data_IF_002117821780
#
_entry.id   IF_002117821780
#
_cell.length_a   1.000
_cell.length_b   1.000
_cell.length_c   1.000
_cell.angle_alpha   90.00
_cell.angle_beta   90.00
_cell.angle_gamma   90.00
#
_symmetry.space_group_name_H-M   'P 1'
#
loop_
_entity.id
_entity.type
_entity.pdbx_description
1 polymer ?
2 branched ?
3 non-polymer ?
4 non-polymer ?
5 non-polymer ?
6 non-polymer ?
7 non-polymer ?
8 non-polymer ?
9 non-polymer ?
10 water ?
#
# COMPACT_ATOMS: atom_id res chain seq x y z
N UNK A 7 2.59 -16.39 -7.56
CA UNK A 7 1.46 -15.62 -6.96
C UNK A 7 0.33 -15.55 -7.97
N UNK A 8 -0.71 -16.29 -7.69
CA UNK A 8 -1.93 -16.27 -8.51
C UNK A 8 -2.78 -15.17 -7.90
N UNK A 9 -2.75 -14.00 -8.53
CA UNK A 9 -3.61 -12.91 -8.12
C UNK A 9 -5.02 -13.39 -8.38
N UNK A 10 -5.91 -12.94 -7.54
CA UNK A 10 -7.26 -13.43 -7.58
C UNK A 10 -8.05 -12.94 -8.80
N UNK A 11 -9.06 -13.73 -9.21
CA UNK A 11 -9.81 -13.38 -10.43
C UNK A 11 -10.69 -12.13 -10.28
N UNK A 12 -10.91 -11.60 -9.08
CA UNK A 12 -11.66 -10.34 -8.92
C UNK A 12 -10.74 -9.12 -8.80
N UNK A 13 -9.43 -9.37 -8.94
CA UNK A 13 -8.47 -8.30 -8.91
C UNK A 13 -8.79 -7.22 -9.93
N UNK A 14 -8.82 -5.97 -9.47
CA UNK A 14 -9.14 -4.80 -10.34
C UNK A 14 -10.61 -4.39 -10.29
N UNK A 15 -11.46 -5.23 -9.68
CA UNK A 15 -12.82 -4.83 -9.40
C UNK A 15 -12.96 -4.14 -8.07
N UNK A 16 -13.96 -3.22 -8.00
CA UNK A 16 -14.25 -2.56 -6.76
C UNK A 16 -15.70 -2.80 -6.43
N UNK A 17 -15.96 -3.40 -5.29
CA UNK A 17 -17.29 -3.65 -4.78
C UNK A 17 -17.62 -2.54 -3.80
N UNK A 18 -18.65 -1.77 -4.11
CA UNK A 18 -19.14 -0.75 -3.25
C UNK A 18 -20.36 -1.24 -2.51
N UNK A 19 -20.25 -1.30 -1.19
CA UNK A 19 -21.30 -1.81 -0.34
C UNK A 19 -21.91 -0.71 0.48
N UNK A 20 -23.15 -0.95 0.88
CA UNK A 20 -23.86 -0.01 1.70
C UNK A 20 -24.40 -0.65 3.01
N UNK A 21 -24.06 -1.92 3.25
CA UNK A 21 -24.34 -2.54 4.49
C UNK A 21 -23.25 -3.56 4.80
N UNK A 22 -23.13 -3.90 6.09
CA UNK A 22 -22.18 -4.93 6.53
C UNK A 22 -22.45 -6.28 5.80
N UNK A 23 -21.35 -6.95 5.39
CA UNK A 23 -21.44 -8.27 4.83
C UNK A 23 -21.37 -9.27 5.98
N UNK A 24 -22.42 -10.10 6.12
CA UNK A 24 -22.50 -11.13 7.13
C UNK A 24 -22.05 -12.44 6.53
N UNK A 25 -21.10 -13.04 7.24
CA UNK A 25 -20.60 -14.38 6.84
C UNK A 25 -21.06 -15.35 7.91
N UNK A 26 -22.03 -16.20 7.59
CA UNK A 26 -22.71 -16.98 8.61
C UNK A 26 -21.74 -18.11 9.05
N UNK A 27 -21.93 -18.74 10.21
CA UNK A 27 -21.02 -19.83 10.69
C UNK A 27 -20.76 -20.94 9.59
N UNK A 28 -19.57 -21.51 9.40
CA UNK A 28 -19.18 -22.58 8.47
C UNK A 28 -18.93 -22.13 7.04
N UNK A 29 -19.20 -20.86 6.75
CA UNK A 29 -18.93 -20.32 5.41
C UNK A 29 -17.63 -19.64 5.33
N UNK A 30 -17.08 -19.58 4.15
CA UNK A 30 -15.87 -18.83 3.85
C UNK A 30 -16.19 -17.78 2.73
N UNK A 31 -16.11 -16.48 3.08
CA UNK A 31 -16.20 -15.41 2.09
C UNK A 31 -14.85 -15.31 1.45
N UNK A 32 -14.75 -15.60 0.15
CA UNK A 32 -13.51 -15.50 -0.58
C UNK A 32 -13.67 -14.35 -1.58
N UNK A 33 -13.05 -13.20 -1.32
CA UNK A 33 -13.11 -12.07 -2.25
C UNK A 33 -12.36 -12.23 -3.53
N UNK A 34 -11.49 -13.20 -3.65
CA UNK A 34 -10.71 -13.38 -4.84
C UNK A 34 -9.97 -12.12 -5.26
N UNK A 35 -9.56 -11.31 -4.29
CA UNK A 35 -8.77 -10.14 -4.62
C UNK A 35 -9.57 -8.84 -4.84
N UNK A 36 -10.86 -8.91 -4.63
CA UNK A 36 -11.75 -7.75 -4.76
C UNK A 36 -11.34 -6.67 -3.77
N UNK A 37 -11.47 -5.41 -4.15
CA UNK A 37 -11.34 -4.29 -3.25
C UNK A 37 -12.73 -3.82 -2.87
N UNK A 38 -12.99 -3.59 -1.59
CA UNK A 38 -14.25 -3.17 -1.06
C UNK A 38 -14.19 -1.76 -0.56
N UNK A 39 -15.20 -0.97 -0.97
CA UNK A 39 -15.35 0.39 -0.50
C UNK A 39 -16.72 0.57 0.10
N UNK A 40 -16.79 0.84 1.39
CA UNK A 40 -18.02 0.94 2.08
C UNK A 40 -18.56 2.39 2.04
N UNK A 41 -19.89 2.46 1.83
CA UNK A 41 -20.66 3.68 1.72
C UNK A 41 -21.67 3.80 2.85
N UNK A 42 -21.74 4.99 3.47
CA UNK A 42 -22.74 5.23 4.45
C UNK A 42 -22.57 4.45 5.77
N UNK A 43 -21.39 3.88 5.98
CA UNK A 43 -21.12 2.97 7.11
C UNK A 43 -20.08 3.53 8.04
N UNK A 44 -19.62 4.74 7.80
CA UNK A 44 -18.57 5.37 8.58
C UNK A 44 -17.54 6.07 7.73
N UNK A 45 -16.77 6.93 8.38
CA UNK A 45 -15.75 7.71 7.70
C UNK A 45 -14.32 7.25 8.01
N UNK A 46 -14.19 6.22 8.82
CA UNK A 46 -12.88 5.70 9.25
C UNK A 46 -12.22 6.57 10.32
N UNK A 47 -12.96 7.48 10.96
CA UNK A 47 -12.44 8.30 12.01
C UNK A 47 -12.39 7.47 13.31
N UNK A 48 -12.11 8.18 14.43
CA UNK A 48 -12.12 7.51 15.74
C UNK A 48 -13.52 7.40 16.38
N UNK A 49 -14.58 7.81 15.64
CA UNK A 49 -15.96 7.62 16.09
C UNK A 49 -16.27 6.19 16.38
N UNK A 50 -16.95 5.98 17.50
CA UNK A 50 -17.26 4.61 17.92
C UNK A 50 -18.56 4.05 17.39
N UNK A 51 -19.22 4.82 16.51
CA UNK A 51 -20.51 4.42 16.02
C UNK A 51 -20.53 4.00 14.57
N UNK A 52 -19.45 3.48 14.04
CA UNK A 52 -19.40 3.06 12.70
C UNK A 52 -19.78 1.60 12.56
N UNK A 53 -20.15 1.18 11.34
CA UNK A 53 -20.50 -0.19 11.11
C UNK A 53 -19.26 -1.01 10.68
N UNK A 54 -19.24 -2.31 11.04
CA UNK A 54 -18.25 -3.18 10.48
C UNK A 54 -18.46 -3.43 8.97
N UNK A 55 -17.38 -3.58 8.26
CA UNK A 55 -17.41 -3.97 6.85
C UNK A 55 -17.91 -5.40 6.75
N UNK A 56 -17.39 -6.27 7.64
CA UNK A 56 -17.77 -7.68 7.69
C UNK A 56 -18.12 -8.05 9.15
N UNK A 57 -19.13 -8.90 9.29
CA UNK A 57 -19.44 -9.61 10.54
C UNK A 57 -19.22 -11.05 10.27
N UNK A 58 -18.27 -11.66 10.99
CA UNK A 58 -17.96 -13.07 10.88
C UNK A 58 -18.58 -13.76 12.10
N UNK A 59 -19.68 -14.47 11.85
CA UNK A 59 -20.32 -15.25 12.89
C UNK A 59 -19.31 -16.32 13.37
N UNK A 60 -19.58 -16.88 14.53
CA UNK A 60 -18.65 -17.90 15.05
C UNK A 60 -18.54 -19.03 14.00
N UNK A 61 -17.31 -19.43 13.69
CA UNK A 61 -17.01 -20.45 12.71
C UNK A 61 -17.03 -19.97 11.26
N UNK A 62 -17.15 -18.66 11.04
CA UNK A 62 -17.03 -18.07 9.69
C UNK A 62 -15.59 -17.66 9.36
N UNK A 63 -15.23 -17.78 8.07
CA UNK A 63 -13.92 -17.41 7.60
C UNK A 63 -14.00 -16.33 6.53
N UNK A 64 -12.92 -15.61 6.35
CA UNK A 64 -12.82 -14.54 5.35
C UNK A 64 -11.44 -14.62 4.72
N UNK A 65 -11.38 -14.46 3.40
CA UNK A 65 -10.11 -14.47 2.76
C UNK A 65 -10.07 -13.57 1.53
N UNK A 66 -8.90 -13.06 1.19
CA UNK A 66 -8.59 -12.45 -0.11
C UNK A 66 -9.47 -11.26 -0.43
N UNK A 67 -9.56 -10.31 0.52
CA UNK A 67 -10.13 -9.01 0.23
C UNK A 67 -9.17 -7.90 0.53
N UNK A 68 -9.35 -6.81 -0.18
CA UNK A 68 -8.71 -5.53 0.11
C UNK A 68 -9.80 -4.63 0.66
N UNK A 69 -9.65 -4.04 1.84
CA UNK A 69 -10.58 -3.11 2.36
C UNK A 69 -9.99 -1.71 2.16
N UNK A 70 -10.65 -0.96 1.25
CA UNK A 70 -10.25 0.42 1.04
C UNK A 70 -10.76 1.34 2.11
N UNK A 71 -10.18 2.56 2.13
CA UNK A 71 -10.77 3.62 2.86
C UNK A 71 -12.20 3.86 2.35
N UNK A 72 -13.16 4.18 3.21
CA UNK A 72 -13.05 4.26 4.68
C UNK A 72 -13.16 2.90 5.34
N UNK A 73 -12.28 2.69 6.32
CA UNK A 73 -12.23 1.37 6.95
C UNK A 73 -13.34 1.11 7.92
N UNK A 74 -14.13 2.16 8.27
CA UNK A 74 -15.32 1.98 9.12
C UNK A 74 -14.92 1.27 10.43
N UNK A 75 -15.74 0.34 10.90
CA UNK A 75 -15.33 -0.48 12.05
C UNK A 75 -14.81 -1.82 11.66
N UNK A 76 -14.23 -1.95 10.48
CA UNK A 76 -13.43 -3.14 10.15
C UNK A 76 -14.17 -4.46 10.19
N UNK A 77 -13.57 -5.46 10.81
CA UNK A 77 -14.08 -6.81 10.73
C UNK A 77 -14.50 -7.13 12.18
N UNK A 78 -15.71 -7.62 12.36
CA UNK A 78 -16.15 -8.07 13.67
C UNK A 78 -16.21 -9.57 13.71
N UNK A 79 -15.41 -10.19 14.60
CA UNK A 79 -15.27 -11.65 14.71
C UNK A 79 -15.93 -12.15 15.99
N UNK A 80 -16.80 -13.10 15.78
CA UNK A 80 -17.53 -13.71 16.90
C UNK A 80 -16.92 -15.04 17.42
N UNK A 81 -15.77 -15.40 16.91
CA UNK A 81 -14.97 -16.51 17.45
C UNK A 81 -14.82 -17.61 16.44
N UNK A 82 -13.71 -18.36 16.55
CA UNK A 82 -13.41 -19.48 15.69
C UNK A 82 -13.47 -19.05 14.21
N UNK A 83 -12.60 -18.08 13.92
CA UNK A 83 -12.55 -17.44 12.63
C UNK A 83 -11.13 -17.42 12.09
N UNK A 84 -10.99 -17.67 10.78
CA UNK A 84 -9.72 -17.52 10.09
C UNK A 84 -9.90 -16.36 9.11
N UNK A 85 -9.00 -15.39 9.19
CA UNK A 85 -9.01 -14.20 8.33
C UNK A 85 -7.68 -14.19 7.60
N UNK A 86 -7.70 -14.47 6.27
CA UNK A 86 -6.47 -14.82 5.53
C UNK A 86 -6.22 -13.93 4.29
N UNK A 87 -5.01 -13.37 4.20
CA UNK A 87 -4.71 -12.40 3.13
C UNK A 87 -5.67 -11.24 3.01
N UNK A 88 -6.12 -10.67 4.14
CA UNK A 88 -6.93 -9.46 4.14
C UNK A 88 -5.97 -8.25 4.27
N UNK A 89 -6.21 -7.24 3.42
CA UNK A 89 -5.39 -6.07 3.39
C UNK A 89 -6.27 -4.92 3.79
N UNK A 90 -5.89 -4.18 4.83
CA UNK A 90 -6.53 -2.97 5.21
C UNK A 90 -5.67 -1.86 4.67
N UNK A 91 -6.12 -1.24 3.58
CA UNK A 91 -5.37 -0.12 2.97
C UNK A 91 -5.33 1.09 3.88
N UNK A 92 -6.35 1.26 4.69
CA UNK A 92 -6.45 2.41 5.59
C UNK A 92 -7.38 2.03 6.69
N UNK A 93 -6.79 1.56 7.78
CA UNK A 93 -7.61 1.12 8.90
C UNK A 93 -8.56 2.23 9.32
N UNK A 94 -9.78 1.86 9.63
CA UNK A 94 -10.71 2.79 10.14
C UNK A 94 -10.62 2.98 11.66
N UNK A 95 -11.74 2.91 12.37
CA UNK A 95 -11.69 3.06 13.85
C UNK A 95 -10.76 2.04 14.44
N UNK A 96 -10.92 0.82 13.99
CA UNK A 96 -10.01 -0.28 14.27
C UNK A 96 -10.18 -1.26 13.08
N UNK A 97 -9.23 -2.19 12.90
CA UNK A 97 -9.21 -3.11 11.81
C UNK A 97 -10.05 -4.32 12.01
N UNK A 98 -9.94 -4.93 13.19
CA UNK A 98 -10.65 -6.16 13.50
C UNK A 98 -10.83 -6.21 14.99
N UNK A 99 -12.06 -6.62 15.38
CA UNK A 99 -12.46 -6.74 16.74
C UNK A 99 -12.94 -8.15 17.05
N UNK A 100 -12.40 -8.70 18.15
CA UNK A 100 -12.93 -9.99 18.65
C UNK A 100 -14.04 -9.68 19.67
N UNK A 101 -15.28 -10.04 19.26
CA UNK A 101 -16.47 -9.68 19.98
C UNK A 101 -16.98 -10.75 20.93
N UNK A 102 -16.56 -12.00 20.72
CA UNK A 102 -17.07 -13.12 21.51
C UNK A 102 -15.97 -14.18 21.51
N UNK A 103 -16.02 -15.12 22.46
CA UNK A 103 -14.94 -16.05 22.71
C UNK A 103 -14.72 -17.05 21.67
N UNK A 104 -13.46 -17.30 21.39
CA UNK A 104 -13.02 -18.40 20.53
C UNK A 104 -11.62 -18.08 20.05
N UNK A 105 -11.13 -18.85 19.08
CA UNK A 105 -9.84 -18.71 18.47
C UNK A 105 -10.04 -17.87 17.22
N UNK A 106 -9.22 -16.84 17.07
CA UNK A 106 -9.25 -16.00 15.84
C UNK A 106 -7.84 -15.88 15.35
N UNK A 107 -7.66 -16.17 14.07
CA UNK A 107 -6.38 -16.19 13.42
C UNK A 107 -6.39 -15.22 12.25
N UNK A 108 -5.42 -14.29 12.23
CA UNK A 108 -5.19 -13.38 11.11
C UNK A 108 -3.92 -13.87 10.44
N UNK A 109 -3.99 -14.35 9.22
CA UNK A 109 -2.87 -15.01 8.57
C UNK A 109 -2.62 -14.27 7.24
N UNK A 110 -1.43 -13.72 7.04
CA UNK A 110 -1.14 -12.99 5.82
C UNK A 110 -1.79 -11.61 5.87
N UNK A 111 -1.64 -10.91 4.76
CA UNK A 111 -2.19 -9.59 4.66
C UNK A 111 -1.40 -8.50 5.36
N UNK A 112 -2.06 -7.38 5.54
CA UNK A 112 -1.35 -6.19 6.09
C UNK A 112 -2.30 -5.14 6.48
N UNK A 113 -1.84 -4.16 7.22
CA UNK A 113 -2.65 -3.03 7.62
C UNK A 113 -1.78 -1.80 7.63
N UNK A 114 -2.41 -0.64 7.28
CA UNK A 114 -1.72 0.65 7.31
C UNK A 114 -2.63 1.71 7.89
N UNK A 115 -2.04 2.71 8.51
CA UNK A 115 -2.74 3.96 8.84
C UNK A 115 -3.85 3.76 9.85
N UNK A 116 -3.48 3.15 10.96
CA UNK A 116 -4.39 2.98 12.09
C UNK A 116 -4.15 4.10 13.07
N UNK A 117 -5.09 5.02 13.26
CA UNK A 117 -4.91 6.13 14.18
C UNK A 117 -4.75 5.64 15.62
N UNK A 118 -5.42 4.54 15.93
CA UNK A 118 -5.37 3.96 17.29
C UNK A 118 -5.02 2.47 17.12
N UNK A 119 -5.94 1.58 17.49
CA UNK A 119 -5.59 0.15 17.44
C UNK A 119 -5.86 -0.51 16.10
N UNK A 120 -5.07 -1.48 15.72
CA UNK A 120 -5.36 -2.37 14.65
C UNK A 120 -6.37 -3.42 15.13
N UNK A 121 -5.98 -4.24 16.11
CA UNK A 121 -6.81 -5.33 16.61
C UNK A 121 -7.29 -4.99 18.00
N UNK A 122 -8.59 -5.19 18.23
CA UNK A 122 -9.29 -4.82 19.45
C UNK A 122 -9.95 -6.05 20.01
N UNK A 123 -9.54 -6.45 21.23
CA UNK A 123 -9.99 -7.72 21.82
C UNK A 123 -10.95 -7.43 22.99
N UNK A 124 -12.22 -7.70 22.72
CA UNK A 124 -13.27 -7.36 23.64
C UNK A 124 -13.93 -8.59 24.34
N UNK A 125 -13.37 -9.75 24.16
CA UNK A 125 -13.83 -11.00 24.79
C UNK A 125 -12.67 -11.89 25.01
N UNK A 126 -12.75 -12.82 25.98
CA UNK A 126 -11.65 -13.78 26.13
C UNK A 126 -11.47 -14.53 24.85
N UNK A 127 -10.21 -14.75 24.47
CA UNK A 127 -9.93 -15.38 23.17
C UNK A 127 -8.49 -15.80 23.07
N UNK A 128 -8.21 -16.62 22.10
CA UNK A 128 -6.90 -16.92 21.63
C UNK A 128 -6.76 -16.23 20.28
N UNK A 129 -5.80 -15.30 20.20
CA UNK A 129 -5.69 -14.41 19.03
C UNK A 129 -4.32 -14.51 18.43
N UNK A 130 -4.25 -15.06 17.21
CA UNK A 130 -2.98 -15.22 16.54
C UNK A 130 -2.84 -14.42 15.27
N UNK A 131 -1.73 -13.71 15.18
CA UNK A 131 -1.39 -12.87 14.02
C UNK A 131 -0.14 -13.47 13.41
N UNK A 132 -0.23 -13.89 12.17
CA UNK A 132 0.81 -14.65 11.54
C UNK A 132 1.12 -14.07 10.15
N UNK A 133 2.40 -13.78 9.93
CA UNK A 133 2.94 -13.40 8.60
C UNK A 133 2.28 -12.16 8.07
N UNK A 134 2.31 -11.15 8.93
CA UNK A 134 1.51 -9.91 8.87
C UNK A 134 2.45 -8.73 8.97
N UNK A 135 2.15 -7.67 8.20
CA UNK A 135 2.90 -6.42 8.25
C UNK A 135 1.96 -5.28 8.56
N UNK A 136 2.32 -4.38 9.45
CA UNK A 136 1.56 -3.17 9.68
C UNK A 136 2.46 -1.98 9.79
N UNK A 137 1.98 -0.86 9.24
CA UNK A 137 2.80 0.35 9.19
C UNK A 137 1.91 1.55 9.56
N UNK A 138 2.42 2.44 10.38
CA UNK A 138 1.77 3.69 10.81
C UNK A 138 0.53 3.36 11.60
N UNK A 139 0.77 2.86 12.81
CA UNK A 139 -0.30 2.45 13.68
C UNK A 139 -0.10 3.00 15.08
N UNK A 140 -1.18 3.10 15.83
CA UNK A 140 -1.03 3.45 17.26
C UNK A 140 -0.63 2.24 18.10
N UNK A 141 -1.43 1.19 18.00
CA UNK A 141 -1.19 -0.09 18.65
C UNK A 141 -1.49 -1.23 17.75
N UNK A 142 -0.74 -2.35 17.77
CA UNK A 142 -1.20 -3.51 17.03
C UNK A 142 -2.38 -4.15 17.71
N UNK A 143 -2.30 -4.38 19.03
CA UNK A 143 -3.39 -5.10 19.76
C UNK A 143 -3.72 -4.35 21.00
N UNK A 144 -4.99 -4.17 21.27
CA UNK A 144 -5.48 -3.63 22.53
C UNK A 144 -6.55 -4.57 23.07
N UNK A 145 -6.30 -5.14 24.24
CA UNK A 145 -7.38 -5.73 25.01
C UNK A 145 -8.22 -4.58 25.55
N UNK A 146 -9.55 -4.73 25.48
CA UNK A 146 -10.40 -3.62 25.88
C UNK A 146 -9.98 -3.09 27.24
N UNK A 147 -9.89 -1.77 27.35
CA UNK A 147 -9.41 -1.18 28.52
C UNK A 147 -10.15 -1.53 29.77
N UNK A 148 -9.33 -1.70 30.84
CA UNK A 148 -9.87 -2.01 32.17
C UNK A 148 -10.62 -3.28 32.27
N UNK A 149 -10.45 -4.22 31.35
CA UNK A 149 -10.99 -5.54 31.51
C UNK A 149 -9.90 -6.49 32.00
N UNK A 150 -10.36 -7.50 32.69
CA UNK A 150 -9.45 -8.46 33.33
C UNK A 150 -9.76 -9.91 33.01
N UNK A 151 -10.55 -10.15 31.97
CA UNK A 151 -10.60 -11.47 31.39
C UNK A 151 -9.29 -11.81 30.71
N UNK A 152 -9.14 -13.06 30.30
CA UNK A 152 -7.89 -13.57 29.76
C UNK A 152 -7.94 -13.59 28.24
N UNK A 153 -6.92 -12.95 27.65
CA UNK A 153 -6.61 -13.21 26.24
C UNK A 153 -5.21 -13.82 26.18
N UNK A 154 -4.99 -14.64 25.18
CA UNK A 154 -3.66 -15.09 24.82
C UNK A 154 -3.40 -14.69 23.37
N UNK A 155 -2.38 -13.85 23.20
CA UNK A 155 -2.05 -13.29 21.91
C UNK A 155 -0.76 -13.93 21.41
N UNK A 156 -0.71 -14.34 20.15
CA UNK A 156 0.49 -14.86 19.50
C UNK A 156 0.81 -13.94 18.33
N UNK A 157 2.05 -13.46 18.26
CA UNK A 157 2.54 -12.66 17.14
C UNK A 157 3.67 -13.47 16.51
N UNK A 158 3.44 -13.99 15.32
CA UNK A 158 4.38 -14.93 14.69
C UNK A 158 4.71 -14.43 13.28
N UNK A 159 5.97 -14.09 13.01
CA UNK A 159 6.36 -13.56 11.71
C UNK A 159 5.62 -12.27 11.40
N UNK A 160 5.75 -11.32 12.30
CA UNK A 160 5.04 -10.05 12.25
C UNK A 160 6.09 -8.94 12.17
N UNK A 161 5.86 -8.01 11.22
CA UNK A 161 6.79 -6.88 11.04
C UNK A 161 5.97 -5.60 11.18
N UNK A 162 6.44 -4.72 12.04
CA UNK A 162 5.78 -3.48 12.36
C UNK A 162 6.67 -2.31 12.11
N UNK A 163 6.17 -1.31 11.40
CA UNK A 163 6.88 -0.04 11.27
C UNK A 163 6.03 1.14 11.83
N UNK A 164 6.66 2.01 12.62
CA UNK A 164 6.08 3.29 13.07
C UNK A 164 4.87 3.06 13.94
N UNK A 165 5.15 2.68 15.19
CA UNK A 165 4.13 2.31 16.16
C UNK A 165 4.12 3.42 17.19
N UNK A 166 3.07 4.23 17.20
CA UNK A 166 3.06 5.43 18.03
C UNK A 166 3.03 5.21 19.53
N UNK A 167 2.26 4.19 19.94
CA UNK A 167 2.03 3.93 21.35
C UNK A 167 2.80 2.67 21.70
N UNK A 168 2.26 1.51 21.34
CA UNK A 168 2.94 0.28 21.72
C UNK A 168 2.48 -0.86 20.84
N UNK A 169 3.23 -1.91 20.78
CA UNK A 169 2.81 -3.06 20.05
C UNK A 169 1.46 -3.61 20.61
N UNK A 170 1.40 -3.86 21.93
CA UNK A 170 0.18 -4.36 22.54
C UNK A 170 0.03 -3.84 23.90
N UNK A 171 -1.23 -3.76 24.33
CA UNK A 171 -1.57 -3.19 25.61
C UNK A 171 -2.82 -3.89 26.18
N UNK A 172 -2.70 -4.29 27.45
CA UNK A 172 -3.73 -4.97 28.17
C UNK A 172 -3.68 -4.46 29.61
N UNK A 173 -4.85 -4.40 30.22
CA UNK A 173 -4.98 -4.10 31.65
C UNK A 173 -5.32 -5.32 32.49
N UNK A 174 -5.04 -6.51 31.91
CA UNK A 174 -5.39 -7.79 32.55
C UNK A 174 -4.15 -8.54 33.00
N UNK A 175 -3.96 -8.73 34.34
CA UNK A 175 -2.83 -9.50 34.80
C UNK A 175 -2.77 -10.93 34.31
N UNK A 176 -3.87 -11.55 33.92
CA UNK A 176 -3.90 -12.94 33.53
C UNK A 176 -3.67 -13.13 32.03
N UNK A 177 -3.74 -12.04 31.26
CA UNK A 177 -3.47 -12.14 29.81
C UNK A 177 -2.01 -12.40 29.49
N UNK A 178 -1.76 -13.00 28.34
CA UNK A 178 -0.40 -13.25 27.94
C UNK A 178 -0.21 -12.85 26.52
N UNK A 179 1.03 -12.58 26.18
CA UNK A 179 1.43 -12.39 24.79
C UNK A 179 2.68 -13.18 24.54
N UNK A 180 2.67 -13.91 23.45
CA UNK A 180 3.77 -14.74 23.02
C UNK A 180 4.19 -14.28 21.63
N UNK A 181 5.50 -14.16 21.37
CA UNK A 181 5.96 -13.76 20.05
C UNK A 181 7.15 -14.59 19.56
N UNK A 182 7.24 -14.62 18.25
CA UNK A 182 8.21 -15.45 17.58
C UNK A 182 8.47 -14.78 16.21
N UNK A 183 9.69 -14.34 15.98
CA UNK A 183 10.02 -13.60 14.75
C UNK A 183 9.19 -12.34 14.63
N UNK A 184 9.36 -11.48 15.63
CA UNK A 184 8.71 -10.19 15.69
C UNK A 184 9.77 -9.14 15.40
N UNK A 185 9.52 -8.33 14.35
CA UNK A 185 10.40 -7.28 13.94
C UNK A 185 9.69 -5.95 14.12
N UNK A 186 10.25 -5.01 14.87
CA UNK A 186 9.58 -3.76 15.17
C UNK A 186 10.55 -2.62 14.92
N UNK A 187 10.21 -1.69 14.00
CA UNK A 187 10.95 -0.43 13.82
C UNK A 187 10.20 0.81 14.21
N UNK A 188 10.85 1.69 14.93
CA UNK A 188 10.28 2.95 15.33
C UNK A 188 9.04 2.81 16.20
N UNK A 189 9.22 2.30 17.39
CA UNK A 189 8.08 2.03 18.18
C UNK A 189 8.31 2.65 19.52
N UNK A 190 7.31 3.36 20.07
CA UNK A 190 7.53 4.03 21.35
C UNK A 190 7.99 3.06 22.46
N UNK A 191 7.20 2.01 22.66
CA UNK A 191 7.35 1.04 23.74
C UNK A 191 6.86 -0.29 23.19
N UNK A 192 7.40 -1.44 23.60
CA UNK A 192 6.81 -2.63 22.99
C UNK A 192 5.52 -3.05 23.64
N UNK A 193 5.49 -3.27 24.96
CA UNK A 193 4.33 -3.86 25.59
C UNK A 193 3.94 -3.10 26.81
N UNK A 194 2.66 -2.80 26.94
CA UNK A 194 2.09 -2.13 28.11
C UNK A 194 1.10 -3.10 28.74
N UNK A 195 1.63 -3.99 29.59
CA UNK A 195 0.83 -4.96 30.37
C UNK A 195 1.14 -4.68 31.84
N UNK A 196 0.27 -5.18 32.76
CA UNK A 196 0.56 -4.94 34.18
C UNK A 196 1.97 -5.35 34.59
N UNK A 197 2.45 -6.47 34.12
CA UNK A 197 3.81 -6.86 34.35
C UNK A 197 4.44 -7.38 33.04
N UNK A 198 5.72 -7.12 32.89
CA UNK A 198 6.43 -7.57 31.72
C UNK A 198 6.57 -9.07 31.63
N UNK A 199 6.51 -9.76 32.79
CA UNK A 199 6.54 -11.21 32.81
C UNK A 199 5.35 -11.86 32.12
N UNK A 200 4.31 -11.09 31.72
CA UNK A 200 3.22 -11.61 30.94
C UNK A 200 3.57 -11.80 29.46
N UNK A 201 4.73 -11.32 29.07
CA UNK A 201 5.19 -11.35 27.66
C UNK A 201 6.30 -12.39 27.54
N UNK A 202 6.18 -13.27 26.55
CA UNK A 202 7.07 -14.37 26.37
C UNK A 202 7.50 -14.49 24.92
N UNK A 203 8.69 -14.99 24.66
CA UNK A 203 9.08 -15.47 23.35
C UNK A 203 8.81 -16.97 23.23
N UNK A 204 8.77 -17.48 22.04
CA UNK A 204 8.77 -18.91 21.77
C UNK A 204 9.46 -19.24 20.47
N UNK B 10 9.00 25.57 -24.23
CA UNK B 10 7.98 25.54 -25.33
C UNK B 10 7.01 26.76 -25.44
N UNK B 11 6.15 26.74 -26.49
CA UNK B 11 5.32 27.87 -26.81
C UNK B 11 4.26 28.09 -25.70
N UNK B 12 3.93 27.04 -24.90
CA UNK B 12 2.98 27.18 -23.80
C UNK B 12 3.58 27.48 -22.41
N UNK B 13 4.87 27.65 -22.39
CA UNK B 13 5.56 27.96 -21.13
C UNK B 13 4.94 29.26 -20.58
N UNK B 14 4.56 29.25 -19.32
CA UNK B 14 3.94 30.40 -18.69
C UNK B 14 2.46 30.18 -18.54
N UNK B 15 1.88 29.26 -19.34
CA UNK B 15 0.47 28.93 -19.21
C UNK B 15 0.21 27.80 -18.22
N UNK B 16 -0.98 27.82 -17.61
CA UNK B 16 -1.38 26.80 -16.67
C UNK B 16 -2.73 26.31 -17.10
N UNK B 17 -2.93 25.00 -17.20
CA UNK B 17 -4.20 24.39 -17.45
C UNK B 17 -4.69 23.80 -16.16
N UNK B 18 -5.80 24.31 -15.67
CA UNK B 18 -6.48 23.82 -14.50
C UNK B 18 -7.55 22.86 -14.94
N UNK B 19 -7.46 21.63 -14.40
CA UNK B 19 -8.37 20.57 -14.76
C UNK B 19 -9.14 20.07 -13.55
N UNK B 20 -10.31 19.52 -13.81
CA UNK B 20 -11.18 18.92 -12.79
C UNK B 20 -11.48 17.42 -13.02
N UNK B 21 -10.92 16.84 -14.09
CA UNK B 21 -11.00 15.42 -14.30
C UNK B 21 -9.76 15.03 -15.11
N UNK B 22 -9.48 13.72 -15.07
CA UNK B 22 -8.36 13.13 -15.75
C UNK B 22 -8.38 13.54 -17.26
N UNK B 23 -7.21 13.89 -17.78
CA UNK B 23 -7.02 14.11 -19.22
C UNK B 23 -6.82 12.72 -19.83
N UNK B 24 -7.71 12.34 -20.72
CA UNK B 24 -7.60 11.08 -21.44
C UNK B 24 -6.90 11.31 -22.76
N UNK B 25 -5.77 10.63 -23.01
CA UNK B 25 -5.07 10.70 -24.26
C UNK B 25 -5.39 9.38 -24.99
N UNK B 26 -6.09 9.52 -26.09
CA UNK B 26 -6.60 8.33 -26.75
C UNK B 26 -5.56 7.58 -27.49
N UNK B 27 -5.84 6.31 -27.80
CA UNK B 27 -4.86 5.44 -28.42
C UNK B 27 -4.21 6.09 -29.65
N UNK B 28 -2.90 6.04 -29.65
CA UNK B 28 -2.10 6.46 -30.80
C UNK B 28 -1.73 7.95 -30.84
N UNK B 29 -2.52 8.76 -30.10
CA UNK B 29 -2.42 10.23 -29.97
C UNK B 29 -1.18 10.61 -29.15
N UNK B 30 -0.61 11.75 -29.47
CA UNK B 30 0.36 12.38 -28.64
C UNK B 30 -0.17 13.67 -28.08
N UNK B 31 -0.17 13.79 -26.75
CA UNK B 31 -0.50 15.02 -26.09
C UNK B 31 0.79 15.80 -25.89
N UNK B 32 0.93 16.94 -26.55
CA UNK B 32 2.12 17.80 -26.41
C UNK B 32 1.73 19.07 -25.70
N UNK B 33 2.15 19.21 -24.46
CA UNK B 33 1.82 20.38 -23.68
C UNK B 33 2.59 21.63 -24.05
N UNK B 34 3.70 21.48 -24.81
CA UNK B 34 4.58 22.61 -25.19
C UNK B 34 4.95 23.45 -23.97
N UNK B 35 5.15 22.78 -22.77
CA UNK B 35 5.61 23.52 -21.64
C UNK B 35 4.53 23.93 -20.68
N UNK B 36 3.27 23.61 -20.99
CA UNK B 36 2.15 23.94 -20.09
C UNK B 36 2.34 23.24 -18.71
N UNK B 37 1.89 23.94 -17.70
CA UNK B 37 1.82 23.35 -16.38
C UNK B 37 0.38 22.93 -16.13
N UNK B 38 0.17 21.75 -15.54
CA UNK B 38 -1.12 21.25 -15.22
C UNK B 38 -1.35 21.28 -13.71
N UNK B 39 -2.48 21.84 -13.31
CA UNK B 39 -2.95 21.80 -11.95
C UNK B 39 -4.31 21.11 -11.92
N UNK B 40 -4.38 20.09 -11.06
CA UNK B 40 -5.60 19.35 -10.89
C UNK B 40 -6.34 19.80 -9.63
N UNK B 41 -7.64 19.92 -9.80
CA UNK B 41 -8.54 20.30 -8.73
C UNK B 41 -9.60 19.25 -8.50
N UNK B 42 -9.86 18.86 -7.25
CA UNK B 42 -10.90 17.92 -6.96
C UNK B 42 -10.55 16.48 -7.32
N UNK B 43 -9.26 16.20 -7.51
CA UNK B 43 -8.82 14.92 -8.02
C UNK B 43 -7.89 14.16 -7.03
N UNK B 44 -7.64 14.80 -5.89
CA UNK B 44 -6.74 14.25 -4.87
C UNK B 44 -5.85 15.33 -4.30
N UNK B 45 -5.17 14.98 -3.25
CA UNK B 45 -4.32 15.89 -2.56
C UNK B 45 -2.84 15.54 -2.67
N UNK B 46 -2.50 14.49 -3.41
CA UNK B 46 -1.15 14.04 -3.51
C UNK B 46 -0.59 13.29 -2.29
N UNK B 47 -1.49 12.89 -1.40
CA UNK B 47 -1.13 12.08 -0.24
C UNK B 47 -0.91 10.66 -0.69
N UNK B 48 -0.69 9.77 0.32
CA UNK B 48 -0.60 8.34 0.07
C UNK B 48 -1.92 7.60 -0.03
N UNK B 49 -3.02 8.38 -0.15
CA UNK B 49 -4.34 7.79 -0.40
C UNK B 49 -4.40 7.03 -1.70
N UNK B 50 -4.94 5.85 -1.65
CA UNK B 50 -4.99 5.05 -2.85
C UNK B 50 -6.15 5.35 -3.78
N UNK B 51 -6.98 6.31 -3.41
CA UNK B 51 -8.24 6.57 -4.14
C UNK B 51 -8.30 7.92 -4.89
N UNK B 52 -7.11 8.37 -5.32
CA UNK B 52 -7.04 9.58 -6.11
C UNK B 52 -7.10 9.32 -7.60
N UNK B 53 -7.46 10.31 -8.39
CA UNK B 53 -7.53 10.18 -9.84
C UNK B 53 -6.16 10.41 -10.46
N UNK B 54 -5.88 9.74 -11.58
CA UNK B 54 -4.71 10.13 -12.37
C UNK B 54 -4.90 11.48 -13.03
N UNK B 55 -3.81 12.23 -13.16
CA UNK B 55 -3.80 13.49 -13.92
C UNK B 55 -4.05 13.19 -15.43
N UNK B 56 -3.37 12.18 -15.96
CA UNK B 56 -3.47 11.73 -17.33
C UNK B 56 -3.67 10.25 -17.38
N UNK B 57 -4.48 9.79 -18.31
CA UNK B 57 -4.58 8.41 -18.69
C UNK B 57 -4.08 8.29 -20.10
N UNK B 58 -3.09 7.48 -20.36
CA UNK B 58 -2.56 7.24 -21.68
C UNK B 58 -3.04 5.88 -22.14
N UNK B 59 -4.01 5.84 -23.06
CA UNK B 59 -4.46 4.61 -23.62
C UNK B 59 -3.33 3.91 -24.35
N UNK B 60 -3.53 2.64 -24.68
CA UNK B 60 -2.46 1.87 -25.34
C UNK B 60 -2.03 2.60 -26.63
N UNK B 61 -0.75 2.89 -26.79
CA UNK B 61 -0.22 3.60 -27.93
C UNK B 61 -0.11 5.13 -27.82
N UNK B 62 -0.70 5.69 -26.80
CA UNK B 62 -0.68 7.13 -26.61
C UNK B 62 0.65 7.60 -26.04
N UNK B 63 0.96 8.86 -26.26
CA UNK B 63 2.14 9.49 -25.79
C UNK B 63 1.83 10.80 -25.11
N UNK B 64 2.80 11.24 -24.27
CA UNK B 64 2.67 12.48 -23.57
C UNK B 64 4.03 13.17 -23.60
N UNK B 65 4.07 14.45 -23.88
CA UNK B 65 5.27 15.19 -23.85
C UNK B 65 5.15 16.62 -23.39
N UNK B 66 6.24 17.12 -22.79
CA UNK B 66 6.38 18.55 -22.51
C UNK B 66 5.27 19.11 -21.66
N UNK B 67 5.03 18.47 -20.50
CA UNK B 67 4.15 19.07 -19.47
C UNK B 67 4.93 19.16 -18.19
N UNK B 68 4.44 20.03 -17.35
CA UNK B 68 4.86 20.12 -15.95
C UNK B 68 3.64 19.76 -15.15
N UNK B 69 3.80 18.86 -14.19
CA UNK B 69 2.64 18.47 -13.40
C UNK B 69 2.84 19.10 -12.04
N UNK B 70 2.02 20.12 -11.75
CA UNK B 70 2.14 20.82 -10.48
C UNK B 70 1.50 19.96 -9.38
N UNK B 71 1.84 20.30 -8.14
CA UNK B 71 1.06 19.79 -6.99
C UNK B 71 -0.39 20.25 -7.07
N UNK B 72 -1.36 19.41 -6.71
CA UNK B 72 -1.17 18.09 -6.18
C UNK B 72 -1.00 17.07 -7.26
N UNK B 73 -0.09 16.14 -7.05
CA UNK B 73 0.19 15.16 -8.13
C UNK B 73 -0.79 14.05 -8.29
N UNK B 74 -1.76 13.96 -7.34
CA UNK B 74 -2.87 13.00 -7.39
C UNK B 74 -2.30 11.61 -7.68
N UNK B 75 -2.88 10.84 -8.59
CA UNK B 75 -2.36 9.56 -8.96
C UNK B 75 -1.55 9.58 -10.27
N UNK B 76 -1.01 10.74 -10.61
CA UNK B 76 -0.02 10.77 -11.61
C UNK B 76 -0.48 10.36 -13.00
N UNK B 77 0.36 9.65 -13.75
CA UNK B 77 0.06 9.28 -15.13
C UNK B 77 -0.17 7.78 -15.20
N UNK B 78 -1.36 7.39 -15.62
CA UNK B 78 -1.61 6.00 -15.83
C UNK B 78 -1.41 5.56 -17.26
N UNK B 79 -0.53 4.59 -17.48
CA UNK B 79 -0.08 4.14 -18.78
C UNK B 79 -0.62 2.74 -19.08
N UNK B 80 -1.37 2.60 -20.18
CA UNK B 80 -1.92 1.34 -20.54
C UNK B 80 -1.07 0.53 -21.54
N UNK B 81 0.10 1.01 -21.86
CA UNK B 81 1.06 0.23 -22.59
C UNK B 81 1.41 0.89 -23.91
N UNK B 82 2.65 0.67 -24.35
CA UNK B 82 3.15 1.20 -25.62
C UNK B 82 3.05 2.72 -25.62
N UNK B 83 3.61 3.32 -24.58
CA UNK B 83 3.58 4.76 -24.34
C UNK B 83 4.97 5.34 -24.22
N UNK B 84 5.13 6.57 -24.72
CA UNK B 84 6.30 7.36 -24.47
C UNK B 84 5.90 8.58 -23.71
N UNK B 85 6.58 8.83 -22.60
CA UNK B 85 6.35 9.97 -21.72
C UNK B 85 7.64 10.76 -21.70
N UNK B 86 7.69 11.87 -22.45
CA UNK B 86 8.89 12.61 -22.77
C UNK B 86 8.89 14.00 -22.16
N UNK B 87 9.97 14.37 -21.47
CA UNK B 87 10.13 15.71 -20.87
C UNK B 87 9.03 16.14 -19.94
N UNK B 88 8.55 15.17 -19.17
CA UNK B 88 7.54 15.41 -18.17
C UNK B 88 8.22 15.72 -16.84
N UNK B 89 7.81 16.81 -16.17
CA UNK B 89 8.37 17.21 -14.92
C UNK B 89 7.27 17.11 -13.87
N UNK B 90 7.51 16.24 -12.86
CA UNK B 90 6.67 16.17 -11.70
C UNK B 90 7.29 17.09 -10.65
N UNK B 91 6.67 18.25 -10.40
CA UNK B 91 7.16 19.16 -9.39
C UNK B 91 7.00 18.60 -8.01
N UNK B 92 5.99 17.76 -7.80
CA UNK B 92 5.72 17.19 -6.50
C UNK B 92 4.89 15.94 -6.73
N UNK B 93 5.60 14.79 -6.71
CA UNK B 93 4.92 13.55 -6.95
C UNK B 93 3.78 13.33 -5.93
N UNK B 94 2.68 12.83 -6.44
CA UNK B 94 1.55 12.53 -5.58
C UNK B 94 1.66 11.12 -5.00
N UNK B 95 0.59 10.31 -5.11
CA UNK B 95 0.63 9.00 -4.52
C UNK B 95 1.78 8.25 -5.21
N UNK B 96 1.85 8.27 -6.53
CA UNK B 96 2.93 7.81 -7.31
C UNK B 96 2.92 8.75 -8.54
N UNK B 97 4.04 8.72 -9.30
CA UNK B 97 4.22 9.56 -10.47
C UNK B 97 3.62 8.97 -11.72
N UNK B 98 3.88 7.71 -11.96
CA UNK B 98 3.38 7.04 -13.12
C UNK B 98 3.19 5.55 -12.83
N UNK B 99 2.07 4.99 -13.28
CA UNK B 99 1.72 3.61 -13.16
C UNK B 99 1.57 2.94 -14.45
N UNK B 100 2.16 1.76 -14.61
CA UNK B 100 1.92 0.88 -15.78
C UNK B 100 0.76 0.00 -15.36
N UNK B 101 -0.37 0.21 -16.04
CA UNK B 101 -1.64 -0.44 -15.68
C UNK B 101 -1.96 -1.66 -16.55
N UNK B 102 -1.31 -1.75 -17.71
CA UNK B 102 -1.56 -2.82 -18.62
C UNK B 102 -0.25 -3.10 -19.43
N UNK B 103 -0.25 -4.20 -20.18
CA UNK B 103 0.94 -4.70 -20.79
C UNK B 103 1.42 -3.86 -21.95
N UNK B 104 2.73 -3.84 -22.12
CA UNK B 104 3.35 -3.14 -23.22
C UNK B 104 4.68 -2.56 -22.83
N UNK B 105 5.26 -1.76 -23.71
CA UNK B 105 6.45 -1.02 -23.50
C UNK B 105 6.14 0.38 -23.00
N UNK B 106 6.77 0.86 -21.94
CA UNK B 106 6.56 2.21 -21.52
C UNK B 106 7.94 2.83 -21.33
N UNK B 107 8.16 3.99 -21.92
CA UNK B 107 9.43 4.70 -21.84
C UNK B 107 9.26 6.11 -21.31
N UNK B 108 9.96 6.41 -20.24
CA UNK B 108 10.01 7.75 -19.67
C UNK B 108 11.37 8.30 -20.07
N UNK B 109 11.33 9.41 -20.85
CA UNK B 109 12.51 9.98 -21.45
C UNK B 109 12.62 11.44 -21.05
N UNK B 110 13.72 11.86 -20.47
CA UNK B 110 13.79 13.21 -20.06
C UNK B 110 12.94 13.52 -18.86
N UNK B 111 12.98 14.76 -18.42
CA UNK B 111 12.15 15.19 -17.32
C UNK B 111 12.75 14.83 -15.94
N UNK B 112 11.90 14.97 -14.94
CA UNK B 112 12.38 14.78 -13.57
C UNK B 112 11.21 14.65 -12.65
N UNK B 113 11.50 14.17 -11.45
CA UNK B 113 10.51 14.06 -10.41
C UNK B 113 11.09 14.39 -9.07
N UNK B 114 10.33 15.03 -8.18
CA UNK B 114 10.81 15.15 -6.82
C UNK B 114 9.68 14.99 -5.82
N UNK B 115 10.09 14.69 -4.59
CA UNK B 115 9.14 14.64 -3.45
C UNK B 115 8.13 13.54 -3.55
N UNK B 116 8.62 12.32 -3.80
CA UNK B 116 7.78 11.13 -3.81
C UNK B 116 7.86 10.45 -2.44
N UNK B 117 6.75 10.45 -1.70
CA UNK B 117 6.75 9.83 -0.39
C UNK B 117 6.98 8.35 -0.45
N UNK B 118 6.57 7.66 -1.52
CA UNK B 118 6.73 6.26 -1.69
C UNK B 118 7.32 6.05 -3.09
N UNK B 119 6.61 5.42 -4.00
CA UNK B 119 7.19 5.11 -5.27
C UNK B 119 7.03 6.25 -6.30
N UNK B 120 8.04 6.41 -7.16
CA UNK B 120 7.88 7.20 -8.40
C UNK B 120 7.09 6.38 -9.41
N UNK B 121 7.68 5.28 -9.84
CA UNK B 121 7.08 4.43 -10.91
C UNK B 121 6.55 3.13 -10.30
N UNK B 122 5.33 2.80 -10.62
CA UNK B 122 4.55 1.71 -10.06
C UNK B 122 4.18 0.78 -11.18
N UNK B 123 4.68 -0.46 -11.18
CA UNK B 123 4.50 -1.37 -12.32
C UNK B 123 3.52 -2.46 -11.93
N UNK B 124 2.32 -2.40 -12.48
CA UNK B 124 1.24 -3.30 -12.09
C UNK B 124 0.83 -4.33 -13.14
N UNK B 125 1.57 -4.40 -14.25
CA UNK B 125 1.35 -5.37 -15.29
C UNK B 125 2.69 -5.74 -15.90
N UNK B 126 2.78 -6.86 -16.56
CA UNK B 126 4.02 -7.25 -17.21
C UNK B 126 4.32 -6.22 -18.28
N UNK B 127 5.56 -5.77 -18.31
CA UNK B 127 5.95 -4.68 -19.15
C UNK B 127 7.42 -4.67 -19.37
N UNK B 128 7.84 -3.89 -20.38
CA UNK B 128 9.23 -3.38 -20.50
C UNK B 128 9.13 -1.93 -20.10
N UNK B 129 9.90 -1.53 -19.10
CA UNK B 129 9.79 -0.17 -18.55
C UNK B 129 11.20 0.47 -18.62
N UNK B 130 11.38 1.54 -19.42
CA UNK B 130 12.71 2.12 -19.59
C UNK B 130 12.63 3.58 -19.16
N UNK B 131 13.52 3.97 -18.24
CA UNK B 131 13.69 5.35 -17.74
C UNK B 131 15.01 5.83 -18.26
N UNK B 132 14.98 6.91 -19.05
CA UNK B 132 16.17 7.37 -19.75
C UNK B 132 16.36 8.87 -19.52
N UNK B 133 17.55 9.31 -19.23
CA UNK B 133 17.87 10.72 -19.09
C UNK B 133 16.96 11.42 -18.10
N UNK B 134 16.96 10.92 -16.88
CA UNK B 134 15.97 11.30 -15.90
C UNK B 134 16.63 11.57 -14.56
N UNK B 135 16.17 12.58 -13.84
CA UNK B 135 16.69 12.87 -12.50
C UNK B 135 15.53 12.88 -11.49
N UNK B 136 15.70 12.25 -10.32
CA UNK B 136 14.71 12.30 -9.23
C UNK B 136 15.37 12.60 -7.90
N UNK B 137 14.71 13.43 -7.09
CA UNK B 137 15.23 13.81 -5.80
C UNK B 137 14.17 13.64 -4.76
N UNK B 138 14.56 13.11 -3.59
CA UNK B 138 13.68 12.97 -2.44
C UNK B 138 12.53 12.04 -2.70
N UNK B 139 12.91 10.77 -2.84
CA UNK B 139 11.98 9.74 -3.21
C UNK B 139 12.07 8.54 -2.26
N UNK B 140 11.00 7.74 -2.19
CA UNK B 140 11.05 6.49 -1.43
C UNK B 140 11.69 5.41 -2.25
N UNK B 141 11.14 5.15 -3.41
CA UNK B 141 11.68 4.22 -4.37
C UNK B 141 11.51 4.80 -5.77
N UNK B 142 12.47 4.48 -6.67
CA UNK B 142 12.22 4.84 -8.08
C UNK B 142 11.24 3.93 -8.74
N UNK B 143 11.35 2.62 -8.58
CA UNK B 143 10.49 1.66 -9.24
C UNK B 143 10.02 0.61 -8.29
N UNK B 144 8.73 0.35 -8.22
CA UNK B 144 8.19 -0.78 -7.48
C UNK B 144 7.34 -1.63 -8.41
N UNK B 145 7.69 -2.90 -8.61
CA UNK B 145 6.77 -3.85 -9.19
C UNK B 145 5.72 -4.10 -8.07
N UNK B 146 4.43 -4.16 -8.42
CA UNK B 146 3.37 -4.33 -7.48
C UNK B 146 3.68 -5.50 -6.52
N UNK B 147 3.56 -5.23 -5.24
CA UNK B 147 3.88 -6.20 -4.20
C UNK B 147 3.26 -7.55 -4.41
N UNK B 148 4.12 -8.53 -4.14
CA UNK B 148 3.83 -9.93 -4.19
C UNK B 148 3.58 -10.53 -5.56
N UNK B 149 3.56 -9.72 -6.63
CA UNK B 149 3.29 -10.23 -7.93
C UNK B 149 4.55 -10.92 -8.47
N UNK B 150 4.35 -11.98 -9.26
CA UNK B 150 5.42 -12.75 -9.76
C UNK B 150 5.50 -12.81 -11.32
N UNK B 151 4.68 -11.97 -11.98
CA UNK B 151 4.87 -11.78 -13.37
C UNK B 151 6.20 -11.11 -13.66
N UNK B 152 6.60 -11.14 -14.93
CA UNK B 152 7.91 -10.58 -15.31
C UNK B 152 7.78 -9.14 -15.79
N UNK B 153 8.56 -8.22 -15.22
CA UNK B 153 8.84 -6.95 -15.86
C UNK B 153 10.32 -6.92 -16.19
N UNK B 154 10.67 -6.13 -17.21
CA UNK B 154 12.06 -5.82 -17.52
C UNK B 154 12.24 -4.30 -17.43
N UNK B 155 13.09 -3.86 -16.54
CA UNK B 155 13.31 -2.45 -16.27
C UNK B 155 14.69 -2.09 -16.82
N UNK B 156 14.75 -0.95 -17.55
CA UNK B 156 16.01 -0.37 -17.95
C UNK B 156 16.13 1.00 -17.29
N UNK B 157 17.26 1.25 -16.65
CA UNK B 157 17.57 2.57 -16.09
C UNK B 157 18.82 3.04 -16.79
N UNK B 158 18.68 4.10 -17.63
CA UNK B 158 19.75 4.56 -18.50
C UNK B 158 19.92 6.04 -18.33
N UNK B 159 21.12 6.47 -17.93
CA UNK B 159 21.35 7.89 -17.69
C UNK B 159 20.32 8.43 -16.69
N UNK B 160 20.31 7.83 -15.52
CA UNK B 160 19.42 8.19 -14.42
C UNK B 160 20.24 8.60 -13.22
N UNK B 161 19.93 9.77 -12.64
CA UNK B 161 20.63 10.29 -11.46
C UNK B 161 19.58 10.50 -10.38
N UNK B 162 19.85 9.91 -9.18
CA UNK B 162 18.90 9.94 -8.05
C UNK B 162 19.59 10.57 -6.85
N UNK B 163 18.83 11.36 -6.11
CA UNK B 163 19.29 11.98 -4.89
C UNK B 163 18.29 11.70 -3.80
N UNK B 164 18.81 11.18 -2.71
CA UNK B 164 18.02 11.01 -1.47
C UNK B 164 16.90 10.01 -1.67
N UNK B 165 17.29 8.74 -1.64
CA UNK B 165 16.41 7.60 -1.91
C UNK B 165 16.22 6.90 -0.56
N UNK B 166 15.00 6.94 -0.01
CA UNK B 166 14.73 6.46 1.35
C UNK B 166 14.71 4.96 1.49
N UNK B 167 14.09 4.25 0.57
CA UNK B 167 13.95 2.84 0.68
C UNK B 167 14.98 2.20 -0.23
N UNK B 168 14.78 2.26 -1.56
CA UNK B 168 15.70 1.59 -2.46
C UNK B 168 15.44 2.16 -3.86
N UNK B 169 16.35 1.94 -4.77
CA UNK B 169 16.08 2.30 -6.15
C UNK B 169 14.93 1.54 -6.74
N UNK B 170 14.96 0.22 -6.64
CA UNK B 170 13.92 -0.58 -7.21
C UNK B 170 13.69 -1.84 -6.41
N UNK B 171 12.43 -2.22 -6.30
CA UNK B 171 12.00 -3.39 -5.54
C UNK B 171 11.01 -4.20 -6.35
N UNK B 172 11.21 -5.52 -6.39
CA UNK B 172 10.28 -6.49 -6.99
C UNK B 172 10.28 -7.75 -6.12
N UNK B 173 9.09 -8.34 -6.04
CA UNK B 173 8.96 -9.65 -5.40
C UNK B 173 8.97 -10.79 -6.40
N UNK B 174 9.17 -10.47 -7.70
CA UNK B 174 9.13 -11.51 -8.74
C UNK B 174 10.53 -12.04 -8.91
N UNK B 175 10.65 -13.38 -8.96
CA UNK B 175 11.94 -14.01 -9.17
C UNK B 175 12.35 -14.02 -10.67
N UNK B 176 11.45 -13.59 -11.55
CA UNK B 176 11.74 -13.59 -13.01
C UNK B 176 11.94 -12.20 -13.60
N UNK B 177 11.62 -11.17 -12.84
CA UNK B 177 11.82 -9.81 -13.35
C UNK B 177 13.31 -9.50 -13.48
N UNK B 178 13.65 -8.48 -14.29
CA UNK B 178 15.00 -8.10 -14.58
C UNK B 178 15.12 -6.64 -14.42
N UNK B 179 16.28 -6.17 -14.01
CA UNK B 179 16.64 -4.74 -14.03
C UNK B 179 18.03 -4.62 -14.67
N UNK B 180 18.11 -3.75 -15.67
CA UNK B 180 19.32 -3.49 -16.43
C UNK B 180 19.64 -2.00 -16.21
N UNK B 181 20.89 -1.68 -15.93
CA UNK B 181 21.25 -0.28 -15.75
C UNK B 181 22.54 0.08 -16.44
N UNK B 182 22.58 1.36 -16.85
CA UNK B 182 23.69 1.96 -17.59
C UNK B 182 23.73 3.42 -17.23
N UNK B 183 24.75 3.81 -16.52
CA UNK B 183 24.89 5.17 -16.03
C UNK B 183 23.72 5.53 -15.10
N UNK B 184 23.72 4.81 -13.98
CA UNK B 184 22.81 5.02 -12.90
C UNK B 184 23.61 5.57 -11.71
N UNK B 185 23.38 6.81 -11.32
CA UNK B 185 24.17 7.46 -10.31
C UNK B 185 23.24 7.78 -9.13
N UNK B 186 23.63 7.26 -7.95
CA UNK B 186 22.69 7.27 -6.84
C UNK B 186 23.35 7.90 -5.63
N UNK B 187 22.81 8.99 -5.11
CA UNK B 187 23.35 9.65 -3.98
C UNK B 187 22.41 9.54 -2.77
N UNK B 188 23.01 9.22 -1.62
CA UNK B 188 22.24 9.06 -0.38
C UNK B 188 21.16 8.03 -0.45
N UNK B 189 21.62 6.79 -0.53
CA UNK B 189 20.78 5.60 -0.63
C UNK B 189 21.50 4.44 0.08
N UNK B 190 20.81 3.78 0.96
CA UNK B 190 21.41 2.68 1.73
C UNK B 190 21.40 1.40 0.91
N UNK B 191 20.32 1.13 0.15
CA UNK B 191 20.18 -0.13 -0.56
C UNK B 191 19.63 0.12 -1.94
N UNK B 192 20.37 -0.36 -2.91
CA UNK B 192 20.03 -0.12 -4.29
C UNK B 192 18.85 -0.96 -4.74
N UNK B 193 18.96 -2.26 -4.74
CA UNK B 193 17.96 -3.14 -5.34
C UNK B 193 17.44 -4.13 -4.35
N UNK B 194 16.14 -4.33 -4.26
CA UNK B 194 15.49 -5.35 -3.45
C UNK B 194 14.72 -6.28 -4.38
N UNK B 195 15.44 -7.25 -4.94
CA UNK B 195 14.87 -8.28 -5.80
C UNK B 195 15.17 -9.62 -5.13
N UNK B 196 14.46 -10.69 -5.50
CA UNK B 196 14.75 -11.99 -4.86
C UNK B 196 16.18 -12.46 -5.03
N UNK B 197 16.80 -12.21 -6.16
CA UNK B 197 18.18 -12.58 -6.37
C UNK B 197 18.90 -11.48 -7.10
N UNK B 198 20.14 -11.26 -6.69
CA UNK B 198 20.94 -10.25 -7.27
C UNK B 198 21.36 -10.64 -8.72
N UNK B 199 21.14 -11.91 -9.09
CA UNK B 199 21.29 -12.33 -10.47
C UNK B 199 20.27 -11.71 -11.44
N UNK B 200 19.24 -11.12 -10.89
CA UNK B 200 18.24 -10.41 -11.69
C UNK B 200 18.63 -8.99 -12.09
N UNK B 201 19.77 -8.52 -11.60
CA UNK B 201 20.25 -7.18 -11.84
C UNK B 201 21.45 -7.24 -12.73
N UNK B 202 21.44 -6.46 -13.79
CA UNK B 202 22.44 -6.53 -14.87
C UNK B 202 22.92 -5.10 -15.22
N UNK B 203 24.15 -4.99 -15.57
CA UNK B 203 24.70 -3.80 -16.14
C UNK B 203 24.86 -3.96 -17.64
N UNK B 204 24.83 -2.86 -18.34
CA UNK B 204 25.02 -2.83 -19.82
C UNK B 204 25.67 -1.51 -20.24
X LIG C 1 -6.27 5.54 23.00
X LIG C 1 -7.76 5.81 23.18
X LIG C 1 -8.11 5.84 24.74
X LIG C 1 -7.64 4.59 25.41
X LIG C 1 -6.12 4.43 25.14
X LIG C 1 -5.71 3.08 25.74
X LIG C 1 -5.60 6.70 23.50
X LIG C 1 -8.12 7.09 22.53
X LIG C 1 -9.51 6.20 24.98
X LIG C 1 -8.32 3.41 24.88
X LIG C 1 -5.88 4.45 23.73
X LIG C 1 -5.80 2.96 26.96
X LIG C 1 -5.33 2.17 24.95
X LIG C 2 -9.66 3.25 25.23
X LIG C 2 -9.95 1.76 25.59
X LIG C 2 -9.87 0.83 24.35
X LIG C 2 -10.73 1.42 23.24
X LIG C 2 -10.19 2.82 22.99
X LIG C 2 -10.73 3.52 21.70
X LIG C 2 -9.03 1.29 26.58
X LIG C 2 -10.29 -0.51 24.69
X LIG C 2 -12.12 1.32 23.74
X LIG C 2 -10.50 3.65 24.17
X LIG C 2 -10.85 2.83 20.68
X LIG C 2 -10.94 4.73 21.83
X LIG C 3 -13.11 1.85 22.90
X LIG C 3 -14.39 1.83 23.76
X LIG C 3 -14.89 0.46 23.99
X LIG C 3 -15.09 -0.22 22.68
X LIG C 3 -13.80 -0.17 21.86
X LIG C 3 -14.03 -0.81 20.48
X LIG C 3 -14.20 2.56 25.00
X LIG C 3 -16.15 0.47 24.72
X LIG C 3 -16.12 0.44 21.92
X LIG C 3 -13.34 1.12 21.72
X LIG C 3 -14.39 -1.97 20.45
X LIG C 3 -13.84 -0.07 19.47
X LIG D 1 5.83 1.12 1.11
X LIG D 1 4.31 1.09 0.94
X LIG D 1 3.87 -0.30 1.41
X LIG D 1 4.60 -1.38 0.59
X LIG D 1 6.09 -1.25 0.67
X LIG D 1 6.76 -2.17 -0.31
X LIG D 1 6.27 1.04 2.48
X LIG D 1 3.74 2.03 1.82
X LIG D 1 2.46 -0.38 1.42
X LIG D 1 4.26 -1.34 -0.80
X LIG D 1 6.48 0.10 0.35
X LIG D 1 6.72 -3.38 -0.06
X LIG D 1 7.34 -1.66 -1.31
X LIG D 2 3.02 -1.86 -1.13
X LIG D 2 2.99 -2.60 -2.46
X LIG D 2 3.08 -1.57 -3.66
X LIG D 2 2.11 -0.44 -3.51
X LIG D 2 2.36 0.17 -2.18
X LIG D 2 1.70 1.48 -1.87
X LIG D 2 4.03 -3.53 -2.56
X LIG D 2 2.92 -2.32 -4.89
X LIG D 2 0.80 -1.06 -3.72
X LIG D 2 2.04 -0.82 -1.14
X LIG D 2 1.34 1.69 -0.70
X LIG D 2 1.64 2.36 -2.77
X LIG D 3 -0.33 -0.24 -3.58
X LIG D 3 -1.53 -1.17 -3.59
X LIG D 3 -1.76 -1.75 -4.96
X LIG D 3 -1.91 -0.67 -6.03
X LIG D 3 -0.68 0.20 -5.99
X LIG D 3 -0.83 1.42 -6.92
X LIG D 3 -1.36 -2.19 -2.63
X LIG D 3 -2.97 -2.56 -4.94
X LIG D 3 -3.07 0.13 -5.70
X LIG D 3 -0.44 0.73 -4.64
X LIG D 3 -0.80 2.59 -6.40
X LIG D 3 -0.96 1.15 -8.08
X LIG E 1 -10.10 4.27 18.91
X LIG F 1 -12.67 1.93 19.55
X LIG G 1 -14.27 -0.41 16.90
X LIG H 1 -6.86 5.41 9.20
X LIG I 1 6.96 6.48 17.21
X LIG I 1 6.43 5.87 16.13
X LIG I 1 5.77 6.82 15.38
X LIG I 1 5.90 8.03 16.00
X LIG I 1 6.64 7.80 17.16
X LIG J 1 -0.77 -23.40 19.87
X LIG J 1 -1.30 -22.14 19.22
X LIG J 1 -1.97 -22.45 17.99
X LIG J 1 -2.21 -21.71 20.29
X LIG J 1 -0.32 -21.07 18.88
X LIG J 1 0.76 -21.45 17.93
X LIG J 1 0.22 -21.66 16.61
X LIG J 1 1.74 -20.34 17.92
X LIG K 1 -14.34 -7.59 -11.08
X LIG K 1 -14.41 -8.62 -12.15
X LIG K 1 -15.27 -8.22 -13.20
X LIG K 1 -12.96 -8.81 -12.65
X LIG K 1 -15.04 -9.90 -11.60
X LIG K 1 -16.52 -9.90 -11.19
X LIG K 1 -17.41 -9.59 -12.27
X LIG K 1 -16.93 -11.25 -10.63
X LIG L 1 -23.32 -6.43 -2.21
X LIG L 1 -22.82 -7.60 -1.37
X LIG L 1 -21.84 -7.18 -0.36
X LIG L 1 -23.97 -8.26 -0.64
X LIG L 1 -22.13 -8.56 -2.35
X LIG L 1 -21.48 -9.77 -1.68
X LIG L 1 -20.38 -9.34 -0.90
X LIG L 1 -20.80 -10.70 -2.65
X LIG M 1 -17.88 -2.09 18.27
X LIG M 1 -18.35 -1.76 19.70
X LIG M 1 -17.80 -0.47 19.95
X LIG M 1 -19.88 -1.76 19.86
X LIG M 1 -17.69 -2.66 20.77
X LIG M 1 -18.41 -2.50 22.13
X LIG M 1 -18.17 -1.18 22.61
X LIG M 1 -17.98 -3.39 23.26
X LIG N 1 -2.76 4.45 20.17
X LIG O 1 -6.48 23.82 -23.63
X LIG O 1 -5.07 24.07 -24.15
X LIG O 1 -5.22 24.54 -25.52
X LIG O 1 -4.42 25.10 -23.24
X LIG O 1 -4.25 22.81 -24.06
X LIG O 1 -2.79 22.92 -24.43
X LIG O 1 -2.03 21.70 -24.17
X LIG O 1 -2.71 23.33 -25.91
X LIG P 1 2.04 4.41 -1.72
X LIG Q 1 -0.05 3.08 -4.23
X LIG R 1 -1.24 4.97 -7.44
X LIG S 1 4.88 14.39 -2.72
X LIG T 1 17.68 -0.01 -23.80
X LIG T 1 16.82 -0.74 -24.52
X LIG T 1 17.53 -1.77 -25.04
X LIG T 1 18.82 -1.66 -24.63
X LIG T 1 18.91 -0.53 -23.88
X LIG U 1 24.57 13.24 -20.45
X LIG U 1 24.67 11.84 -21.04
X LIG U 1 25.47 11.65 -22.22
X LIG U 1 25.24 10.95 -20.00
X LIG U 1 23.31 11.36 -21.39
X LIG U 1 22.48 12.04 -22.43
X LIG U 1 23.21 12.30 -23.64
X LIG U 1 21.47 10.94 -22.57
X LIG V 1 9.23 3.77 -0.04
X LIG W 1 5.97 0.73 1.49
X LIG W 1 4.44 0.82 1.44
X LIG W 1 3.93 -0.61 1.63
X LIG W 1 4.60 -1.53 0.60
X LIG W 1 6.12 -1.38 0.68
X LIG W 1 6.78 -2.29 -0.34
X LIG W 1 6.62 2.00 1.41
X LIG W 1 3.94 1.61 2.53
X LIG W 1 2.50 -0.66 1.50
X LIG W 1 4.16 -1.25 -0.75
X LIG W 1 6.47 -0.04 0.40
X LIG W 1 6.45 -3.49 -0.24
X LIG W 1 7.57 -1.79 -1.18
X LIG X 1 2.86 -1.83 -1.07
X LIG X 1 2.89 -2.56 -2.41
X LIG X 1 3.07 -1.58 -3.61
X LIG X 1 2.06 -0.51 -3.50
X LIG X 1 2.25 0.13 -2.10
X LIG X 1 1.52 1.47 -1.92
X LIG X 1 3.99 -3.47 -2.43
X LIG X 1 2.88 -2.32 -4.83
X LIG X 1 0.77 -1.14 -3.75
X LIG X 1 1.84 -0.79 -1.08
X LIG X 1 1.06 1.71 -0.77
X LIG X 1 1.50 2.28 -2.89
X LIG Y 1 -0.35 -0.26 -3.55
X LIG Y 1 -1.60 -1.10 -3.55
X LIG Y 1 -1.79 -1.71 -4.95
X LIG Y 1 -1.87 -0.61 -6.01
X LIG Y 1 -0.65 0.28 -5.91
X LIG Y 1 -0.84 1.46 -6.89
X LIG Y 1 -1.46 -2.12 -2.56
X LIG Y 1 -2.98 -2.52 -5.01
X LIG Y 1 -3.06 0.21 -5.84
X LIG Y 1 -0.45 0.77 -4.55
X LIG Y 1 -0.90 2.63 -6.41
X LIG Y 1 -0.95 1.17 -8.09
#
# INVERSE_FOLDING_TARGET
>A
MAHHHHHHVGTNTGGVLVITDTIIVKSGQTYDGKGIKIIAQGMGDGSQSENQKPIFKLEKGANLKNVIIGAPGCDGIHCYGDNVVENVVWEDVGEDALTVKSEGVVEVIGGSAKEAANAVFQLNAPCTFKVKNFTATNIGKLVRQNGNTTFKVVIYLEDVTLNNVKSCVAKSDSPVSELWYHNLNVNNCKTLFEFPSQSQIHQY
>B
MAHHHHHHVGTNTGGVLVITDTIIVKSGQTYDGKGIKIIAQGMGDGSQSENQKPIFKLEKGANLKNVIIGAPGCDGIHCYGDNVVENVVWEDVGEDALTVKSEGVVEVIGGSAKEAANAVFQLNAPCTFKVKNFTATNIGKLVRQNGNTTFKVVIYLEDVTLNNVKSCVAKSDSPVSELWYHNLNVNNCKTLFEFPSQSQIHQY
>C hetero
1 ADA C1 C2 C3 C4 C5 C6 O1 O2 O3 O4 O5 O6B O6A
2 ADA C1 C2 C3 C4 C5 C6 O2 O3 O4 O5 O6B O6A
3 ADA C1 C2 C3 C4 C5 C6 O2 O3 O4 O5 O6B O6A
>D hetero
1 ADA C1 C2 C3 C4 C5 C6 O1 O2 O3 O4 O5 O6B O6A
2 ADA C1 C2 C3 C4 C5 C6 O2 O3 O4 O5 O6B O6A
3 ADA C1 C2 C3 C4 C5 C6 O2 O3 O4 O5 O6B O6A
>E hetero
1 CA CA
>F hetero
1 CA CA
>G hetero
1 CA CA
>H hetero
1 CA CA
>I hetero
1 IMD N1 C2 N3 C4 C5
>J hetero
1 MPD C1 C2 O2 CM C3 C4 O4 C5
>K hetero
1 MPD C1 C2 O2 CM C3 C4 O4 C5
>L hetero
1 MRD C1 C2 O2 CM C3 C4 O4 C5
>M hetero
1 MRD C1 C2 O2 CM C3 C4 O4 C5
>N hetero
1 CL CL
>O hetero
1 MPD C1 C2 O2 CM C3 C4 O4 C5
>P hetero
1 CA CA
>Q hetero
1 CA CA
>R hetero
1 CA CA
>S hetero
1 CA CA
>T hetero
1 IMD N1 C2 N3 C4 C5
>U hetero
1 MPD C1 C2 O2 CM C3 C4 O4 C5
>V hetero
1 CL CL
>W hetero
1 GTR C1 C2 C3 C4 C5 C6 O1 O2 O3 O4 O5 O6A O6B
>X hetero
1 ADA C1 C2 C3 C4 C5 C6 O2 O3 O4 O5 O6B O6A
>Y hetero
1 ADA C1 C2 C3 C4 C5 C6 O2 O3 O4 O5 O6B O6A
#
